data_IF_623819381955
#
_entry.id   IF_623819381955
#
_cell.length_a   1.000
_cell.length_b   1.000
_cell.length_c   1.000
_cell.angle_alpha   90.00
_cell.angle_beta   90.00
_cell.angle_gamma   90.00
#
_symmetry.space_group_name_H-M   'P 1'
#
loop_
_entity.id
_entity.type
_entity.pdbx_description
1 polymer ?
#
# COMPACT_ATOMS: atom_id res chain seq x y z
N UNK A 1 4.95 6.38 -42.85
CA UNK A 1 5.97 7.12 -42.97
C UNK A 1 7.17 6.45 -41.61
N UNK A 2 8.20 5.84 -41.23
CA UNK A 2 8.82 5.88 -40.23
C UNK A 2 9.49 7.21 -39.42
N UNK A 3 9.56 6.41 -38.24
CA UNK A 3 10.01 7.65 -37.03
C UNK A 3 11.20 8.18 -37.52
N UNK A 4 12.30 7.64 -38.01
CA UNK A 4 13.55 8.23 -38.04
C UNK A 4 13.52 8.97 -39.51
N UNK A 5 12.52 8.71 -40.44
CA UNK A 5 12.45 10.18 -41.73
C UNK A 5 11.73 10.93 -41.07
N UNK A 6 10.85 11.10 -40.26
CA UNK A 6 10.51 11.85 -39.66
C UNK A 6 11.12 13.15 -38.70
N UNK A 7 12.24 12.33 -37.99
CA UNK A 7 13.04 13.01 -37.28
C UNK A 7 13.93 13.66 -38.32
N UNK A 8 14.41 13.01 -39.11
CA UNK A 8 15.57 13.66 -40.29
C UNK A 8 15.05 14.57 -40.96
N UNK A 9 13.47 14.76 -41.30
CA UNK A 9 12.97 15.94 -42.21
C UNK A 9 12.89 17.56 -41.37
N UNK A 10 12.69 17.01 -40.30
CA UNK A 10 12.09 17.94 -38.90
C UNK A 10 13.25 18.53 -38.13
N UNK A 11 14.44 17.44 -37.82
CA UNK A 11 15.30 17.92 -37.39
C UNK A 11 15.69 17.78 -35.90
N UNK A 12 15.20 17.09 -35.21
CA UNK A 12 14.92 16.92 -33.83
C UNK A 12 15.33 15.61 -33.48
N UNK A 13 15.40 15.07 -32.12
CA UNK A 13 15.58 13.59 -31.55
C UNK A 13 14.54 13.04 -32.69
N UNK A 14 14.77 11.57 -32.44
CA UNK A 14 13.53 10.71 -32.28
C UNK A 14 12.45 10.25 -31.29
N UNK A 15 13.25 10.93 -30.08
CA UNK A 15 12.32 10.61 -28.96
C UNK A 15 11.90 11.78 -28.79
N UNK A 16 11.77 12.89 -29.16
CA UNK A 16 11.02 13.95 -29.40
C UNK A 16 9.62 13.83 -30.57
N UNK A 17 10.00 13.04 -31.34
CA UNK A 17 9.17 12.49 -32.36
C UNK A 17 8.15 11.66 -32.00
N UNK A 18 8.63 10.91 -31.05
CA UNK A 18 7.46 9.86 -30.29
C UNK A 18 7.03 10.51 -29.48
N UNK A 19 7.30 11.45 -28.31
CA UNK A 19 6.57 11.50 -27.34
C UNK A 19 5.29 12.78 -27.57
N UNK A 20 5.62 13.43 -29.34
CA UNK A 20 4.87 14.00 -29.60
C UNK A 20 3.53 13.57 -30.50
N UNK A 21 4.15 12.02 -30.92
CA UNK A 21 2.98 11.12 -31.10
C UNK A 21 2.14 10.52 -30.44
N UNK A 22 2.77 10.47 -29.51
CA UNK A 22 2.18 10.16 -28.01
C UNK A 22 1.44 11.54 -27.19
N UNK A 23 1.62 12.63 -27.67
CA UNK A 23 0.67 13.21 -26.98
C UNK A 23 -0.64 13.67 -27.99
N UNK A 24 -0.31 13.27 -28.49
CA UNK A 24 -1.78 13.44 -29.84
C UNK A 24 -2.89 12.00 -29.76
N UNK A 25 -2.49 11.44 -28.70
CA UNK A 25 -3.20 10.16 -28.33
C UNK A 25 -4.98 10.35 -28.30
N UNK A 26 -5.88 10.08 -28.88
CA UNK A 26 -7.43 10.76 -27.83
C UNK A 26 -7.40 9.61 -26.78
N UNK A 27 -8.55 10.38 -25.63
CA UNK A 27 -8.03 9.47 -24.94
C UNK A 27 -9.28 8.39 -25.14
N UNK A 28 -9.13 6.87 -24.68
CA UNK A 28 -10.04 5.83 -24.78
C UNK A 28 -11.40 5.88 -23.94
N UNK A 29 -12.37 5.38 -24.00
CA UNK A 29 -13.53 5.21 -22.80
C UNK A 29 -13.23 4.02 -22.05
N UNK A 30 -13.43 4.12 -20.04
CA UNK A 30 -13.45 3.13 -19.79
C UNK A 30 -14.41 2.08 -20.22
N UNK A 31 -15.95 2.62 -20.39
CA UNK A 31 -16.93 1.90 -20.78
C UNK A 31 -17.60 1.36 -22.41
N UNK A 32 -15.94 1.28 -23.11
CA UNK A 32 -15.37 0.53 -24.39
C UNK A 32 -15.74 -0.99 -24.00
N UNK A 33 -16.73 -1.57 -25.11
CA UNK A 33 -16.60 -2.87 -25.22
C UNK A 33 -14.85 -3.34 -25.83
N UNK A 34 -14.24 -4.33 -24.96
CA UNK A 34 -13.02 -4.93 -25.58
C UNK A 34 -12.82 -6.78 -26.05
N UNK A 35 -14.27 -7.35 -25.31
CA UNK A 35 -14.67 -8.36 -25.75
C UNK A 35 -15.95 -8.83 -26.04
N UNK A 36 -16.61 -8.79 -26.96
CA UNK A 36 -18.21 -9.42 -26.81
C UNK A 36 -18.72 -11.03 -27.74
N UNK A 37 -18.76 -12.10 -27.05
CA UNK A 37 -18.67 -13.37 -27.57
C UNK A 37 -19.91 -13.50 -27.22
N UNK A 38 -21.54 -13.16 -26.98
CA UNK A 38 -23.14 -13.75 -26.82
C UNK A 38 -23.30 -13.69 -25.71
N UNK A 39 -22.32 -13.20 -24.64
CA UNK A 39 -22.43 -13.23 -22.98
C UNK A 39 -22.40 -11.24 -23.21
N UNK A 40 -22.26 -11.01 -21.33
CA UNK A 40 -22.16 -10.01 -21.14
C UNK A 40 -20.41 -9.31 -21.92
N UNK A 41 -20.76 -7.77 -22.28
CA UNK A 41 -19.88 -7.70 -22.87
C UNK A 41 -18.63 -7.18 -21.39
N UNK A 42 -17.38 -7.27 -22.15
CA UNK A 42 -16.09 -6.87 -20.81
C UNK A 42 -15.72 -5.57 -21.44
N UNK A 43 -16.01 -5.06 -20.73
CA UNK A 43 -15.35 -3.21 -20.88
C UNK A 43 -14.28 -3.01 -20.40
N UNK A 44 -12.69 -2.40 -20.62
CA UNK A 44 -11.69 -1.19 -20.76
C UNK A 44 -11.86 -1.61 -19.03
N UNK A 45 -12.48 -0.76 -17.87
CA UNK A 45 -12.71 -0.68 -16.26
C UNK A 45 -12.86 -2.17 -16.10
N UNK A 46 -13.26 -3.02 -16.57
CA UNK A 46 -13.10 -4.31 -15.56
C UNK A 46 -11.58 -4.94 -15.75
N UNK A 47 -10.55 -4.21 -16.42
CA UNK A 47 -9.66 -4.84 -16.81
C UNK A 47 -8.34 -3.83 -16.02
N UNK A 48 -9.11 -2.82 -15.46
CA UNK A 48 -8.17 -1.75 -15.09
C UNK A 48 -7.95 -1.85 -13.50
N UNK A 49 -6.91 -2.51 -13.07
CA UNK A 49 -6.61 -2.82 -11.56
C UNK A 49 -6.28 -1.52 -10.53
N UNK A 50 -7.41 -1.22 -9.76
CA UNK A 50 -7.35 -0.11 -8.62
C UNK A 50 -5.95 -0.56 -7.99
N UNK A 51 -4.89 0.29 -8.36
CA UNK A 51 -3.72 0.42 -7.36
C UNK A 51 -3.93 0.56 -5.85
N UNK A 52 -5.00 1.06 -5.29
CA UNK A 52 -5.49 0.86 -4.13
C UNK A 52 -6.06 0.05 -4.03
N UNK A 53 -5.10 -1.16 -3.85
CA UNK A 53 -5.55 -2.47 -2.67
C UNK A 53 -6.20 -1.60 -1.32
N UNK A 54 -7.29 -1.15 -1.83
CA UNK A 54 -7.97 -0.78 -0.26
C UNK A 54 -8.68 -1.85 0.50
N UNK A 55 -9.13 -3.07 -0.24
CA UNK A 55 -9.72 -4.22 0.44
C UNK A 55 -8.89 -4.60 1.30
N UNK A 56 -7.52 -5.04 1.01
CA UNK A 56 -6.59 -5.93 1.43
C UNK A 56 -6.35 -4.63 2.15
N UNK A 57 -5.70 -3.69 2.57
CA UNK A 57 -5.53 -2.59 3.60
C UNK A 57 -6.63 -2.92 4.50
N UNK A 58 -7.69 -2.64 4.09
CA UNK A 58 -9.02 -3.02 5.50
C UNK A 58 -8.78 -4.17 6.38
N UNK A 59 -8.71 -5.03 5.47
CA UNK A 59 -9.14 -6.40 6.22
C UNK A 59 -7.61 -6.45 7.30
N UNK A 60 -6.16 -6.54 6.79
CA UNK A 60 -5.16 -6.17 7.86
C UNK A 60 -5.38 -5.33 8.79
N UNK A 61 -5.58 -3.80 8.52
CA UNK A 61 -6.21 -2.93 9.80
C UNK A 61 -7.14 -3.38 10.92
N UNK A 62 -8.01 -4.38 10.19
CA UNK A 62 -9.03 -5.05 11.40
C UNK A 62 -8.56 -6.11 11.96
N UNK A 63 -7.88 -7.29 11.30
CA UNK A 63 -7.03 -8.08 12.00
C UNK A 63 -5.49 -7.53 13.21
N UNK A 64 -5.17 -6.48 12.64
CA UNK A 64 -4.35 -5.99 13.75
C UNK A 64 -5.00 -5.06 14.64
N UNK A 65 -6.43 -4.57 14.97
CA UNK A 65 -7.03 -3.72 15.72
C UNK A 65 -7.40 -5.05 16.67
N UNK A 66 -7.85 -6.09 16.72
CA UNK A 66 -8.58 -7.26 16.86
C UNK A 66 -6.78 -8.06 17.52
N UNK A 67 -5.81 -8.20 16.96
CA UNK A 67 -5.03 -8.53 17.96
C UNK A 67 -4.41 -7.90 18.79
N UNK A 68 -4.70 -6.19 18.66
CA UNK A 68 -4.11 -5.17 19.54
C UNK A 68 -4.89 -5.63 20.89
N UNK A 69 -6.70 -5.95 20.84
CA UNK A 69 -7.87 -6.10 22.41
C UNK A 69 -7.54 -7.11 22.48
N UNK A 70 -6.81 -8.64 22.28
CA UNK A 70 -6.50 -9.59 22.91
C UNK A 70 -5.24 -9.55 23.57
N UNK A 71 -4.10 -8.90 23.58
CA UNK A 71 -2.95 -8.65 24.81
C UNK A 71 -2.99 -8.06 26.06
N UNK A 72 -2.82 -8.49 26.72
CA UNK A 72 -2.89 -8.05 28.19
C UNK A 72 -2.53 -6.74 28.44
N UNK A 73 -3.39 -6.24 29.81
CA UNK A 73 -3.31 -4.82 29.85
C UNK A 73 -2.00 -4.33 29.96
N UNK A 74 -0.93 -4.75 30.27
CA UNK A 74 0.62 -4.52 30.35
C UNK A 74 1.21 -3.99 29.41
N UNK A 75 0.87 -5.12 28.38
CA UNK A 75 1.23 -5.45 26.76
C UNK A 75 0.57 -4.56 26.18
N UNK A 76 -0.68 -4.27 26.16
CA UNK A 76 -1.45 -3.08 25.55
C UNK A 76 -0.73 -1.77 26.26
N UNK A 77 -1.21 -1.39 27.10
CA UNK A 77 -0.11 0.05 27.43
C UNK A 77 1.22 0.62 26.98
N UNK A 78 2.43 -0.83 27.05
CA UNK A 78 3.53 -0.78 26.46
C UNK A 78 3.32 -0.49 25.16
N UNK A 79 2.39 -1.27 24.10
CA UNK A 79 2.30 -0.98 23.05
C UNK A 79 1.73 0.01 22.46
N UNK A 80 1.01 1.00 23.44
CA UNK A 80 0.22 1.74 23.28
C UNK A 80 1.04 3.33 23.36
N UNK A 81 2.11 3.14 24.08
CA UNK A 81 3.13 4.77 24.70
C UNK A 81 4.25 4.16 23.51
N UNK A 82 4.62 3.09 22.58
CA UNK A 82 5.66 2.90 22.08
C UNK A 82 4.95 3.44 20.48
N UNK A 83 4.07 2.88 19.74
CA UNK A 83 3.52 3.04 18.44
C UNK A 83 2.74 4.38 18.38
N UNK A 84 1.49 4.56 19.57
CA UNK A 84 0.32 5.45 19.57
C UNK A 84 0.81 6.90 20.11
N UNK A 85 2.52 6.96 21.10
CA UNK A 85 2.75 8.28 21.76
C UNK A 85 4.04 8.22 21.35
N UNK A 86 4.82 7.65 20.35
CA UNK A 86 5.71 7.43 20.18
C UNK A 86 6.95 7.40 20.86
N UNK A 87 6.85 7.14 22.29
CA UNK A 87 8.15 6.83 23.27
C UNK A 87 8.95 5.83 23.12
N UNK A 88 9.91 6.51 23.71
CA UNK A 88 11.58 5.49 23.74
C UNK A 88 10.69 4.39 24.80
N UNK A 89 11.66 3.01 24.51
CA UNK A 89 11.46 1.87 26.00
C UNK A 89 12.27 2.71 26.57
N UNK A 90 12.90 3.23 26.78
CA UNK A 90 13.47 3.77 28.41
C UNK A 90 12.19 5.18 29.11
N UNK A 91 11.76 6.09 27.77
CA UNK A 91 10.72 6.46 29.03
C UNK A 91 9.44 5.78 29.28
N UNK A 92 9.20 4.86 28.29
CA UNK A 92 8.13 4.14 28.96
C UNK A 92 8.69 2.88 30.07
N UNK A 93 9.56 2.62 30.56
CA UNK A 93 10.42 1.82 31.55
C UNK A 93 10.45 2.69 32.65
N UNK A 94 10.52 4.33 32.56
CA UNK A 94 10.42 5.01 33.84
C UNK A 94 8.74 5.28 34.07
N UNK A 95 7.96 5.39 32.82
CA UNK A 95 6.67 5.94 33.12
C UNK A 95 6.12 4.54 34.41
N UNK A 96 6.93 3.27 33.73
CA UNK A 96 5.49 2.21 34.39
C UNK A 96 6.19 1.74 35.36
N UNK A 97 7.62 1.77 35.70
CA UNK A 97 8.47 1.67 36.90
C UNK A 97 9.18 0.56 36.90
N UNK A 98 9.40 0.07 35.47
CA UNK A 98 10.37 -1.38 35.16
C UNK A 98 11.48 -0.77 34.66
N UNK A 99 12.13 -2.05 34.56
CA UNK A 99 13.36 -2.07 33.73
C UNK A 99 13.40 -1.72 32.49
N UNK A 100 14.34 -1.18 31.49
CA UNK A 100 14.13 -1.54 29.95
C UNK A 100 14.56 -2.50 29.40
N UNK A 101 15.04 -3.48 29.93
CA UNK A 101 15.04 -4.94 29.93
C UNK A 101 13.66 -5.39 29.77
N UNK A 102 13.29 -5.25 31.17
CA UNK A 102 11.51 -5.76 31.10
C UNK A 102 10.57 -5.29 29.87
N UNK A 103 10.84 -3.85 29.76
CA UNK A 103 9.97 -3.33 29.10
C UNK A 103 9.95 -4.02 27.50
N UNK A 104 11.72 -4.06 27.16
CA UNK A 104 11.80 -4.93 25.91
C UNK A 104 11.52 -6.01 25.69
N UNK A 105 11.47 -6.84 26.62
CA UNK A 105 11.00 -8.37 26.97
C UNK A 105 9.14 -8.17 26.51
N UNK A 106 8.14 -7.57 26.98
CA UNK A 106 7.36 -7.39 27.08
C UNK A 106 6.63 -6.79 25.52
N UNK A 107 7.26 -6.06 25.29
CA UNK A 107 6.84 -5.26 23.69
C UNK A 107 7.11 -6.61 22.82
N UNK A 108 8.29 -7.39 22.79
CA UNK A 108 8.76 -8.22 21.82
C UNK A 108 7.41 -9.53 21.98
N UNK A 109 7.22 -10.19 23.09
CA UNK A 109 5.96 -11.18 23.56
C UNK A 109 4.81 -10.38 22.91
N UNK A 110 4.28 -9.01 22.85
CA UNK A 110 3.30 -8.39 22.64
C UNK A 110 3.33 -8.51 21.05
N UNK A 111 4.48 -8.10 20.21
CA UNK A 111 4.45 -7.88 18.79
C UNK A 111 4.40 -9.64 18.28
N UNK A 112 5.02 -10.79 18.95
CA UNK A 112 5.06 -12.12 18.52
C UNK A 112 2.97 -12.05 19.03
N UNK A 113 2.92 -12.26 19.51
CA UNK A 113 1.34 -12.31 19.76
C UNK A 113 0.88 -11.67 18.45
N UNK A 114 0.90 -10.30 18.36
CA UNK A 114 -0.17 -9.57 17.56
C UNK A 114 0.12 -10.61 15.83
N UNK A 115 1.77 -10.44 15.46
CA UNK A 115 2.09 -11.49 14.71
C UNK A 115 1.30 -12.88 14.32
N UNK A 116 1.41 -13.60 15.01
CA UNK A 116 0.62 -15.06 15.30
C UNK A 116 -1.19 -14.76 15.03
N UNK A 117 -1.61 -13.31 15.04
CA UNK A 117 -2.84 -13.44 15.08
C UNK A 117 -3.22 -12.81 13.99
N UNK A 118 -2.64 -12.32 12.98
CA UNK A 118 -2.61 -11.75 11.36
C UNK A 118 -2.69 -12.50 10.45
N UNK A 119 -2.12 -13.73 10.73
CA UNK A 119 -1.86 -15.03 10.16
C UNK A 119 -3.34 -16.13 10.14
#
# INVERSE_FOLDING_TARGET
PNIDYIAKVIGVPKEEVVFALESIQDTVSLYEPIYNDGGDAIYVVDQVKDEKNLAENWLDSLALRESIKKLKGREKNIITLRFFKGKTQMEVADEIGISQAQVSRLEKNALDRIKRSIV
#
